data_IF_619700560906
#
_entry.id   IF_619700560906
#
_cell.length_a   1.000
_cell.length_b   1.000
_cell.length_c   1.000
_cell.angle_alpha   90.00
_cell.angle_beta   90.00
_cell.angle_gamma   90.00
#
_symmetry.space_group_name_H-M   'P 1'
#
loop_
_entity.id
_entity.type
_entity.pdbx_description
1 polymer ?
#
# COMPACT_ATOMS: atom_id res chain seq x y z
N UNK A 1 -14.33 -6.73 -0.50
CA UNK A 1 -13.65 -5.65 -0.45
C UNK A 1 -12.14 -5.91 -0.52
N UNK A 2 -11.85 -5.46 -1.44
CA UNK A 2 -10.04 -5.51 -1.10
C UNK A 2 -9.41 -4.24 -0.31
N UNK A 3 -9.29 -4.75 1.29
CA UNK A 3 -8.47 -3.94 1.99
C UNK A 3 -7.96 -2.88 1.78
N UNK A 4 -7.00 -2.96 0.63
CA UNK A 4 -5.94 -1.93 0.39
C UNK A 4 -6.48 -1.22 -0.73
N UNK A 5 -7.13 -1.50 -1.22
CA UNK A 5 -8.40 -0.80 -1.90
C UNK A 5 -9.17 0.29 -1.22
N UNK A 6 -9.92 0.01 -0.18
CA UNK A 6 -10.41 0.94 0.91
C UNK A 6 -9.63 1.65 1.11
N UNK A 7 -8.30 1.37 2.18
CA UNK A 7 -7.41 2.43 2.24
C UNK A 7 -6.96 3.16 1.35
N UNK A 8 -6.90 3.27 0.36
CA UNK A 8 -5.90 4.09 -0.60
C UNK A 8 -7.52 4.64 -1.18
N UNK A 9 -8.80 3.92 -1.23
CA UNK A 9 -9.93 5.39 -1.33
C UNK A 9 -10.63 6.33 0.17
N UNK A 10 -10.14 6.12 1.40
CA UNK A 10 -10.30 6.50 2.16
C UNK A 10 -9.40 7.64 2.32
N UNK A 11 -7.93 7.04 1.95
CA UNK A 11 -6.57 8.30 2.36
C UNK A 11 -6.94 9.43 1.23
N UNK A 12 -7.32 8.83 -0.53
CA UNK A 12 -7.55 9.46 -1.41
C UNK A 12 -8.86 10.36 -1.46
N UNK A 13 -9.62 10.48 -0.68
CA UNK A 13 -11.23 11.01 -0.09
C UNK A 13 -12.15 10.14 -1.59
N UNK A 14 -12.00 9.43 -2.32
CA UNK A 14 -12.87 8.89 -3.22
C UNK A 14 -13.26 7.74 -2.92
N UNK A 15 -14.68 7.47 -3.93
CA UNK A 15 -15.46 6.42 -3.56
C UNK A 15 -14.72 4.99 -3.95
N UNK A 16 -14.14 5.44 -5.10
CA UNK A 16 -13.24 3.90 -5.82
C UNK A 16 -12.50 4.07 -6.66
N UNK A 17 -11.79 3.28 -6.70
CA UNK A 17 -10.03 3.09 -7.62
C UNK A 17 -10.20 2.09 -8.10
N UNK A 18 -9.66 2.07 -9.75
CA UNK A 18 -9.38 1.02 -10.18
C UNK A 18 -8.01 -0.10 -9.62
N UNK A 19 -8.06 -0.94 -9.38
CA UNK A 19 -6.88 -1.58 -8.70
C UNK A 19 -5.51 -1.48 -9.11
N UNK A 20 -5.66 -1.27 -11.16
CA UNK A 20 -4.66 -0.92 -11.96
C UNK A 20 -4.66 0.12 -12.35
N UNK A 21 -5.28 1.34 -11.68
CA UNK A 21 -4.96 2.71 -11.70
C UNK A 21 -3.17 3.21 -11.07
N UNK A 22 -3.14 4.48 -11.81
CA UNK A 22 -1.87 4.94 -11.33
C UNK A 22 -2.45 5.88 -10.08
N UNK A 23 -1.70 5.59 -8.60
CA UNK A 23 -2.22 6.47 -7.52
C UNK A 23 -1.80 7.96 -7.64
N UNK A 24 -0.48 7.84 -8.06
CA UNK A 24 -0.07 9.68 -8.38
C UNK A 24 -0.97 10.63 -9.41
N UNK A 25 -1.79 9.70 -10.48
CA UNK A 25 -2.53 10.15 -11.75
C UNK A 25 -4.05 10.27 -11.37
N UNK A 26 -4.59 9.79 -10.30
CA UNK A 26 -5.76 9.80 -9.27
C UNK A 26 -6.38 10.62 -8.12
N UNK A 27 -5.17 12.02 -8.49
CA UNK A 27 -5.04 13.04 -7.41
C UNK A 27 -4.33 13.06 -5.94
N UNK A 28 -3.51 11.41 -5.68
CA UNK A 28 -2.78 11.55 -4.57
C UNK A 28 -1.63 12.48 -4.64
N UNK A 29 -1.61 13.01 -3.52
CA UNK A 29 -0.68 14.18 -3.17
C UNK A 29 0.22 13.63 -2.43
N UNK A 30 1.46 14.39 -2.38
CA UNK A 30 2.86 13.66 -1.60
C UNK A 30 2.68 13.48 -0.11
N UNK A 31 1.46 14.10 0.72
CA UNK A 31 1.36 13.75 2.21
C UNK A 31 0.01 12.67 2.28
N UNK A 32 -0.88 11.96 1.14
CA UNK A 32 -1.28 11.15 0.75
C UNK A 32 -0.52 10.06 0.60
N UNK A 33 0.45 9.81 0.32
CA UNK A 33 1.57 9.21 -0.44
C UNK A 33 2.45 8.54 1.06
N UNK A 34 2.96 9.27 2.13
CA UNK A 34 3.19 9.11 3.58
C UNK A 34 2.01 8.65 4.45
N UNK A 35 0.81 9.31 4.31
CA UNK A 35 -0.27 8.34 5.26
C UNK A 35 -0.22 7.23 4.72
N UNK A 36 -0.60 7.03 3.74
CA UNK A 36 -0.87 5.51 2.95
C UNK A 36 -0.01 4.58 3.12
N UNK A 37 1.43 4.91 3.11
CA UNK A 37 2.61 4.19 3.85
C UNK A 37 2.73 3.72 5.46
N UNK A 38 2.33 4.65 6.16
CA UNK A 38 2.15 4.96 7.66
C UNK A 38 0.83 3.81 7.99
N UNK A 39 0.14 4.41 7.59
CA UNK A 39 -1.78 3.40 7.78
C UNK A 39 -1.53 1.81 6.92
N UNK A 40 -0.69 1.55 6.30
CA UNK A 40 -0.32 -0.11 5.66
C UNK A 40 0.75 -0.37 6.35
N UNK A 41 1.68 -0.10 6.72
CA UNK A 41 2.40 -0.08 7.83
C UNK A 41 1.37 -0.70 9.53
N UNK A 42 1.12 0.06 9.70
CA UNK A 42 -0.17 0.03 10.94
C UNK A 42 -1.04 -0.77 10.94
N UNK A 43 -1.21 -1.16 9.66
CA UNK A 43 -2.76 -1.99 9.21
C UNK A 43 -1.83 -3.20 9.21
N UNK A 44 -0.84 -3.80 8.80
CA UNK A 44 -0.64 -5.05 8.25
C UNK A 44 0.91 -5.44 9.35
N UNK A 45 1.05 -4.49 10.32
CA UNK A 45 1.79 -4.51 11.21
C UNK A 45 3.57 -4.79 10.53
N UNK A 46 4.01 -4.41 9.52
CA UNK A 46 5.04 -4.29 8.49
C UNK A 46 6.24 -2.60 8.37
N UNK A 47 7.38 -3.44 8.24
CA UNK A 47 7.90 -2.08 7.59
C UNK A 47 8.06 -1.87 6.33
N UNK A 48 7.80 -1.47 5.37
CA UNK A 48 7.61 -1.46 4.08
C UNK A 48 8.56 -0.24 4.05
N UNK A 49 9.87 -1.26 3.18
CA UNK A 49 11.14 0.06 2.53
C UNK A 49 10.11 0.88 1.52
N UNK A 50 10.60 2.70 1.73
CA UNK A 50 10.29 3.33 0.79
C UNK A 50 10.50 3.13 -0.26
N UNK A 51 11.73 2.67 -1.00
CA UNK A 51 12.56 2.50 -2.47
C UNK A 51 10.80 1.87 -2.85
N UNK A 52 10.54 0.43 -2.45
CA UNK A 52 9.62 -0.49 -2.32
C UNK A 52 8.31 0.25 -2.46
N UNK A 53 7.99 0.64 -1.64
CA UNK A 53 6.50 1.80 -1.71
C UNK A 53 6.66 2.55 -3.20
N UNK A 54 7.14 3.39 -3.23
CA UNK A 54 7.28 4.34 -4.32
C UNK A 54 7.62 3.57 -5.78
N UNK A 55 7.81 2.28 -5.83
CA UNK A 55 7.93 1.59 -6.98
C UNK A 55 6.57 1.11 -7.46
N UNK A 56 5.69 0.89 -6.04
CA UNK A 56 4.21 0.32 -6.69
C UNK A 56 3.15 1.28 -6.30
N UNK A 57 2.89 1.74 -7.99
CA UNK A 57 2.31 2.83 -8.55
C UNK A 57 0.43 2.26 -8.68
N UNK A 58 0.39 1.32 -8.33
CA UNK A 58 -1.09 0.86 -8.41
C UNK A 58 -1.49 -0.13 -6.93
N UNK A 59 -2.59 -0.03 -6.39
CA UNK A 59 -3.34 -0.65 -5.36
C UNK A 59 -3.21 -2.04 -5.41
N UNK A 60 -2.88 -2.74 -6.94
CA UNK A 60 -2.50 -4.37 -7.06
C UNK A 60 -1.57 -4.26 -6.78
N UNK A 61 -0.28 -3.50 -6.99
CA UNK A 61 1.01 -3.81 -7.05
C UNK A 61 1.62 -3.75 -5.53
N UNK A 62 0.71 -2.68 -5.00
CA UNK A 62 0.77 -2.25 -3.05
C UNK A 62 0.41 -3.72 -2.36
N UNK A 63 -0.49 -4.19 -3.12
CA UNK A 63 -1.33 -6.22 -2.48
C UNK A 63 -0.08 -6.77 -2.81
N UNK A 64 0.70 -6.77 -3.95
CA UNK A 64 1.66 -7.82 -4.04
C UNK A 64 2.51 -7.53 -3.03
N UNK A 65 2.99 -6.36 -2.82
CA UNK A 65 3.92 -5.79 -1.84
C UNK A 65 4.20 -6.13 -0.93
N UNK A 66 3.02 -6.06 -0.06
CA UNK A 66 2.21 -6.06 1.35
C UNK A 66 2.75 -7.95 1.95
N UNK A 67 1.54 -8.18 0.86
CA UNK A 67 2.12 -9.97 0.57
C UNK A 67 3.57 -10.59 0.52
N UNK A 68 4.06 -10.10 -0.14
CA UNK A 68 5.61 -10.71 -0.59
C UNK A 68 6.47 -10.29 1.12
N UNK A 69 6.24 -8.97 1.70
CA UNK A 69 6.67 -8.52 2.87
C UNK A 69 6.07 -9.69 4.05
N UNK A 70 5.13 -9.71 4.46
CA UNK A 70 4.57 -10.88 5.70
C UNK A 70 5.15 -12.16 4.93
N UNK A 71 5.07 -12.30 3.79
CA UNK A 71 6.15 -14.30 3.78
C UNK A 71 6.96 -13.88 3.91
N UNK A 72 7.92 -12.58 3.58
CA UNK A 72 9.31 -12.62 4.37
C UNK A 72 9.43 -12.53 5.74
N UNK A 73 8.67 -11.79 6.47
CA UNK A 73 8.81 -11.65 7.87
C UNK A 73 8.74 -13.07 8.66
N UNK A 74 7.90 -13.59 7.73
CA UNK A 74 7.41 -15.21 8.84
C UNK A 74 8.45 -16.05 8.33
N UNK A 75 9.45 -15.83 7.28
CA UNK A 75 10.47 -16.90 7.17
C UNK A 75 11.56 -16.28 8.13
N UNK A 76 12.11 -15.27 8.27
CA UNK A 76 12.74 -14.57 9.08
C UNK A 76 12.35 -14.71 10.76
N UNK A 77 11.61 -15.28 11.24
CA UNK A 77 11.12 -15.24 12.52
C UNK A 77 11.06 -17.51 13.08
N UNK A 78 11.18 -17.43 12.05
CA UNK A 78 11.77 -19.00 11.99
C UNK A 78 12.73 -19.79 12.04
N UNK A 79 13.78 -18.71 12.22
CA UNK A 79 15.46 -18.73 12.32
C UNK A 79 15.54 -18.74 13.74
#
# INVERSE_FOLDING_TARGET
>A
MDEIIEIVCRIAGIGDIDPDAVLYESGFSSLDTLELLVELESVYGLAIPDDQFMAARTPQQLRALVSRLREEQKEEQLV
#
